data_IF_987419984690
#
_entry.id   IF_987419984690
#
_cell.length_a   1.000
_cell.length_b   1.000
_cell.length_c   1.000
_cell.angle_alpha   90.00
_cell.angle_beta   90.00
_cell.angle_gamma   90.00
#
_symmetry.space_group_name_H-M   'P 1'
#
loop_
_entity.id
_entity.type
_entity.pdbx_description
1 polymer ?
#
# COMPACT_ATOMS: atom_id res chain seq x y z
N UNK A 1 -15.35 -17.21 5.62
CA UNK A 1 -13.88 -15.76 5.22
C UNK A 1 -14.73 -14.82 4.69
N UNK A 2 -15.11 -14.14 5.33
CA UNK A 2 -15.14 -12.56 4.43
C UNK A 2 -14.21 -11.99 3.81
N UNK A 3 -14.42 -12.22 2.27
CA UNK A 3 -13.27 -12.07 1.26
C UNK A 3 -13.71 -10.47 1.05
N UNK A 4 -12.83 -9.54 1.89
CA UNK A 4 -12.77 -7.76 1.71
C UNK A 4 -12.63 -7.45 0.40
N UNK A 5 -13.18 -7.43 -1.18
CA UNK A 5 -12.70 -6.51 -2.08
C UNK A 5 -12.09 -5.53 -1.89
N UNK A 6 -11.20 -5.11 -1.31
CA UNK A 6 -10.15 -3.75 -0.47
C UNK A 6 -9.05 -4.62 -0.94
N UNK A 7 -7.90 -4.07 -1.42
CA UNK A 7 -6.67 -4.71 -1.44
C UNK A 7 -5.64 -4.58 -2.39
N UNK A 8 -4.69 -4.68 -2.63
CA UNK A 8 -3.52 -5.01 -3.91
C UNK A 8 -3.90 -5.13 -4.78
N UNK A 9 -4.71 -6.78 -4.48
CA UNK A 9 -5.44 -7.63 -5.44
C UNK A 9 -6.46 -6.93 -6.20
N UNK A 10 -7.44 -5.97 -6.32
CA UNK A 10 -8.34 -5.70 -7.03
C UNK A 10 -7.76 -4.84 -8.23
N UNK A 11 -8.31 -5.55 -9.70
CA UNK A 11 -7.88 -5.10 -10.70
C UNK A 11 -7.83 -3.75 -11.44
N UNK A 12 -8.67 -2.85 -10.77
CA UNK A 12 -8.56 -1.34 -10.27
C UNK A 12 -6.99 -0.76 -10.11
N UNK A 13 -6.17 -1.43 -9.41
CA UNK A 13 -5.38 -0.88 -9.13
C UNK A 13 -3.76 -0.90 -10.23
N UNK A 14 -4.71 -2.21 -10.97
CA UNK A 14 -3.33 -2.67 -12.30
C UNK A 14 -3.59 -1.57 -13.25
N UNK A 15 -4.64 -0.59 -13.47
CA UNK A 15 -3.98 0.67 -14.29
C UNK A 15 -3.39 1.85 -13.99
N UNK A 16 -3.35 2.08 -12.60
CA UNK A 16 -2.13 2.88 -12.28
C UNK A 16 -0.84 2.56 -12.68
N UNK A 17 -0.32 1.15 -12.18
CA UNK A 17 0.74 0.55 -12.52
C UNK A 17 0.93 0.51 -13.71
N UNK A 18 0.02 0.37 -14.96
CA UNK A 18 0.15 0.74 -16.60
C UNK A 18 0.97 2.21 -16.51
N UNK A 19 0.03 3.34 -15.76
CA UNK A 19 0.27 4.26 -16.24
C UNK A 19 1.51 5.30 -15.34
N UNK A 20 2.40 4.44 -14.51
CA UNK A 20 3.30 4.56 -13.58
C UNK A 20 4.71 3.96 -14.54
N UNK A 21 4.45 2.86 -15.25
CA UNK A 21 5.04 2.08 -16.36
C UNK A 21 5.45 2.87 -17.57
N UNK A 22 4.30 3.55 -17.88
CA UNK A 22 4.61 4.30 -19.21
C UNK A 22 5.11 5.70 -18.89
N UNK A 23 4.88 6.38 -17.52
CA UNK A 23 5.82 7.50 -17.27
C UNK A 23 7.23 7.13 -16.61
N UNK A 24 7.63 5.75 -16.63
CA UNK A 24 8.78 5.31 -16.30
C UNK A 24 9.61 5.69 -15.22
N UNK A 25 8.20 5.89 -13.94
CA UNK A 25 8.48 5.56 -12.71
C UNK A 25 8.46 3.86 -12.30
N UNK A 26 8.05 2.75 -12.38
CA UNK A 26 8.27 1.71 -11.90
C UNK A 26 8.99 0.97 -13.05
N UNK A 27 9.16 -0.11 -12.54
CA UNK A 27 9.17 -1.60 -13.25
C UNK A 27 8.34 -2.77 -12.72
N UNK A 28 7.84 -3.54 -13.63
CA UNK A 28 7.17 -4.60 -13.74
C UNK A 28 8.17 -6.05 -13.84
N UNK A 29 8.38 -6.98 -12.77
CA UNK A 29 8.46 -8.11 -13.62
C UNK A 29 7.66 -8.82 -13.29
N UNK A 30 6.72 -9.60 -14.09
CA UNK A 30 6.10 -10.93 -14.21
C UNK A 30 6.52 -12.56 -14.08
N UNK A 31 7.92 -12.35 -14.40
CA UNK A 31 8.49 -13.84 -14.18
C UNK A 31 8.38 -14.40 -12.30
N UNK A 32 7.56 -13.58 -11.91
CA UNK A 32 7.56 -14.20 -10.28
C UNK A 32 5.81 -14.26 -9.91
N UNK A 33 5.79 -15.03 -8.85
CA UNK A 33 4.45 -15.25 -7.98
C UNK A 33 4.35 -14.54 -7.27
N UNK A 34 3.82 -13.65 -6.62
CA UNK A 34 3.45 -12.07 -6.82
C UNK A 34 4.30 -11.42 -7.80
N UNK A 35 3.83 -11.21 -9.34
CA UNK A 35 4.68 -9.68 -9.29
C UNK A 35 5.54 -8.91 -8.81
N UNK A 36 6.66 -8.75 -9.27
CA UNK A 36 7.22 -7.40 -8.90
C UNK A 36 7.74 -6.22 -9.12
N UNK A 37 7.31 -5.17 -8.40
CA UNK A 37 7.02 -3.58 -8.73
C UNK A 37 8.31 -3.09 -7.49
N UNK A 38 9.13 -2.55 -9.15
CA UNK A 38 9.96 -2.05 -8.21
C UNK A 38 10.23 -0.47 -9.05
N UNK A 39 10.61 0.63 -8.00
CA UNK A 39 10.76 1.83 -8.81
C UNK A 39 12.02 2.07 -9.22
N UNK A 40 11.86 3.10 -9.96
CA UNK A 40 13.05 3.50 -11.14
C UNK A 40 13.71 4.42 -10.55
N UNK A 41 14.87 5.46 -10.92
CA UNK A 41 15.22 6.80 -10.65
C UNK A 41 14.50 7.71 -10.71
N UNK A 42 13.68 7.73 -11.93
CA UNK A 42 12.67 8.39 -12.11
C UNK A 42 11.63 8.53 -10.64
N UNK A 43 11.19 7.16 -10.43
CA UNK A 43 10.36 6.99 -9.54
C UNK A 43 10.87 7.53 -8.08
N UNK A 44 11.70 7.29 -7.59
CA UNK A 44 12.43 7.27 -6.49
C UNK A 44 12.23 8.85 -6.25
N UNK A 45 12.73 9.80 -7.35
CA UNK A 45 12.77 10.85 -7.47
C UNK A 45 11.67 11.69 -7.20
N UNK A 46 10.74 11.15 -7.68
CA UNK A 46 9.06 11.72 -7.77
C UNK A 46 8.43 11.55 -6.18
N UNK A 47 8.68 10.28 -5.89
CA UNK A 47 8.48 10.06 -4.47
C UNK A 47 8.87 10.70 -3.21
N UNK A 48 10.30 10.90 -3.47
CA UNK A 48 10.95 11.70 -2.52
C UNK A 48 10.43 13.57 -2.65
N UNK A 49 10.41 13.90 -3.91
CA UNK A 49 9.55 15.30 -3.48
C UNK A 49 8.39 15.52 -3.31
N UNK A 50 7.55 14.03 -3.68
CA UNK A 50 6.38 14.02 -3.09
C UNK A 50 5.95 13.85 -1.45
N UNK A 51 7.22 13.00 -0.85
CA UNK A 51 7.54 13.14 0.51
C UNK A 51 7.78 14.43 1.18
N UNK A 52 8.47 15.10 0.57
CA UNK A 52 8.67 16.73 1.18
C UNK A 52 7.92 17.69 1.34
N UNK A 53 6.78 17.26 0.70
CA UNK A 53 4.85 18.44 0.47
C UNK A 53 4.36 18.00 2.00
N UNK A 54 3.85 18.84 2.34
CA UNK A 54 2.97 19.03 3.49
C UNK A 54 1.84 18.15 3.46
N UNK A 55 1.36 18.43 2.43
CA UNK A 55 -0.19 17.50 2.16
C UNK A 55 0.12 16.16 2.56
N UNK A 56 1.43 15.18 2.20
CA UNK A 56 1.59 14.17 2.15
C UNK A 56 2.21 13.71 3.49
N UNK A 57 3.11 14.50 4.37
CA UNK A 57 3.25 14.27 5.56
C UNK A 57 2.91 12.79 6.41
N UNK A 58 1.23 13.29 6.68
CA UNK A 58 0.05 12.10 6.85
C UNK A 58 0.96 11.12 6.61
N UNK A 59 0.63 11.02 5.02
CA UNK A 59 1.09 9.33 4.92
C UNK A 59 2.46 8.92 4.59
N UNK A 60 3.30 10.15 4.57
CA UNK A 60 4.58 9.31 5.00
C UNK A 60 4.78 8.82 6.70
N UNK A 61 4.23 9.64 7.43
CA UNK A 61 4.51 9.06 8.80
C UNK A 61 3.73 7.50 8.86
N UNK A 62 2.77 7.14 8.70
CA UNK A 62 1.88 6.35 8.44
C UNK A 62 2.92 5.33 7.71
N UNK A 63 3.48 5.58 6.81
CA UNK A 63 4.54 5.05 5.66
C UNK A 63 5.59 4.10 6.88
N UNK A 64 6.26 4.94 7.89
CA UNK A 64 7.41 4.65 8.75
C UNK A 64 6.71 3.64 9.50
N UNK A 65 5.72 4.22 10.18
CA UNK A 65 5.09 3.86 11.60
C UNK A 65 4.62 1.89 11.06
N UNK A 66 4.56 1.85 9.40
CA UNK A 66 3.81 0.47 9.33
C UNK A 66 5.41 -0.15 8.88
N UNK A 67 6.62 0.28 8.57
CA UNK A 67 8.02 0.10 8.21
C UNK A 67 8.60 0.03 9.34
N UNK A 68 8.29 0.54 10.95
CA UNK A 68 9.09 0.13 11.96
C UNK A 68 8.32 -0.70 12.42
N UNK A 69 6.94 -0.80 12.55
CA UNK A 69 5.98 -2.00 13.50
C UNK A 69 5.82 -3.33 12.49
N UNK A 70 5.70 -3.50 10.96
CA UNK A 70 5.24 -4.78 10.31
C UNK A 70 6.36 -5.33 9.54
N UNK A 71 7.25 -4.72 8.99
CA UNK A 71 8.55 -5.26 8.05
C UNK A 71 8.72 -6.58 8.54
N UNK A 72 8.96 -6.36 9.70
CA UNK A 72 9.45 -8.00 9.83
C UNK A 72 8.13 -9.44 9.34
N UNK A 73 7.17 -9.03 9.26
CA UNK A 73 5.48 -10.07 9.37
C UNK A 73 5.84 -10.25 7.86
N UNK A 74 5.58 -11.44 7.86
CA UNK A 74 5.54 -12.31 6.65
C UNK A 74 3.82 -11.97 5.89
N UNK A 75 3.92 -12.28 4.73
CA UNK A 75 2.32 -12.06 3.88
C UNK A 75 1.30 -12.62 4.88
N UNK A 76 1.55 -13.92 5.47
CA UNK A 76 0.44 -14.52 5.67
C UNK A 76 0.45 -14.03 6.72
N UNK A 77 1.12 -13.78 7.93
CA UNK A 77 0.71 -12.86 9.53
C UNK A 77 0.23 -11.53 9.60
N UNK A 78 0.76 -11.10 8.33
CA UNK A 78 0.39 -9.51 8.06
C UNK A 78 -1.41 -9.84 7.76
N UNK A 79 -1.57 -10.84 6.71
CA UNK A 79 -2.99 -10.94 6.41
C UNK A 79 -4.19 -11.57 7.50
N UNK A 80 -3.44 -12.62 8.43
CA UNK A 80 -3.82 -12.97 9.70
C UNK A 80 -4.35 -12.19 10.66
N UNK A 81 -3.36 -11.22 10.85
CA UNK A 81 -3.53 -9.78 11.86
C UNK A 81 -4.55 -8.31 10.92
N UNK A 82 -4.43 -8.61 9.46
CA UNK A 82 -5.58 -8.07 8.93
C UNK A 82 -7.11 -8.10 9.64
N UNK A 83 -7.26 -9.91 8.99
CA UNK A 83 -8.31 -10.07 9.37
C UNK A 83 -9.13 -10.34 10.74
N UNK A 84 -7.60 -9.95 11.93
CA UNK A 84 -8.45 -10.60 13.35
C UNK A 84 -8.96 -8.99 13.63
N UNK A 85 -7.88 -7.53 13.30
CA UNK A 85 -8.70 -6.20 13.41
C UNK A 85 -9.40 -6.08 12.71
N UNK A 86 -9.79 -6.16 11.77
CA UNK A 86 -10.83 -5.57 10.62
C UNK A 86 -12.24 -5.22 10.90
N UNK A 87 -12.37 -6.36 11.84
CA UNK A 87 -13.94 -6.37 12.18
C UNK A 87 -14.27 -5.19 12.75
N UNK A 88 -13.28 -5.13 13.84
CA UNK A 88 -13.73 -3.96 15.14
C UNK A 88 -13.07 -2.93 14.80
N UNK A 89 -11.97 -2.55 14.07
CA UNK A 89 -11.52 -1.12 13.66
C UNK A 89 -12.08 -0.46 12.26
N UNK A 90 -12.58 -1.47 11.27
CA UNK A 90 -13.40 -1.06 9.88
C UNK A 90 -14.38 -1.14 9.98
N UNK A 91 -15.14 -2.76 10.10
CA UNK A 91 -16.30 -3.39 10.34
C UNK A 91 -17.50 -2.20 10.71
N UNK A 92 -17.21 -1.97 11.98
CA UNK A 92 -18.01 -1.06 12.86
C UNK A 92 -17.75 0.17 12.73
N UNK A 93 -16.82 0.70 11.94
CA UNK A 93 -16.46 2.25 11.49
C UNK A 93 -17.35 2.89 10.79
N UNK A 94 -17.81 4.07 11.54
CA UNK A 94 -18.84 4.79 10.52
C UNK A 94 -18.71 4.93 9.69
N UNK A 95 -19.24 5.39 8.43
CA UNK A 95 -18.96 5.73 6.59
C UNK A 95 -18.03 7.15 7.11
N UNK A 96 -17.21 6.75 6.16
CA UNK A 96 -16.08 8.81 6.40
C UNK A 96 -15.99 8.79 7.58
N UNK A 97 -15.62 8.17 8.35
CA UNK A 97 -14.27 8.03 9.54
C UNK A 97 -13.18 7.79 9.34
N UNK A 98 -12.17 8.51 9.32
CA UNK A 98 -10.63 8.12 9.74
C UNK A 98 -10.43 7.22 10.88
N UNK A 99 -9.86 5.80 10.81
CA UNK A 99 -9.28 5.32 12.07
C UNK A 99 -7.82 6.07 12.46
N UNK A 100 -7.63 6.55 13.16
CA UNK A 100 -6.63 7.27 14.20
C UNK A 100 -6.01 5.99 14.76
N UNK A 101 -4.48 6.06 14.95
CA UNK A 101 -4.04 5.48 15.89
C UNK A 101 -4.74 5.64 17.53
#
# INVERSE_FOLDING_TARGET
MVRYRYGPWDHRYRQFLFFLTARNLITITVSHTPERVKLRPAGTAAAARLAEMEQFQPLVRRCKAMQGNLATMSGTDLKNLIYDLFPEEVGDAPFHQEIRP
#
